data_IF_485869956367
#
_entry.id   IF_485869956367
#
_cell.length_a   1.000
_cell.length_b   1.000
_cell.length_c   1.000
_cell.angle_alpha   90.00
_cell.angle_beta   90.00
_cell.angle_gamma   90.00
#
_symmetry.space_group_name_H-M   'P 1'
#
loop_
_entity.id
_entity.type
_entity.pdbx_description
1 polymer ?
#
# COMPACT_ATOMS: atom_id res chain seq x y z
N UNK A 1 33.01 -33.62 -5.64
CA UNK A 1 32.24 -32.79 -4.10
C UNK A 1 30.94 -31.90 -4.33
N UNK A 2 29.76 -32.32 -3.84
CA UNK A 2 29.03 -31.92 -4.38
C UNK A 2 28.52 -30.53 -3.29
N UNK A 3 28.55 -29.79 -3.71
CA UNK A 3 28.04 -28.55 -2.76
C UNK A 3 26.59 -28.41 -2.48
N UNK A 4 26.25 -29.08 -1.35
CA UNK A 4 24.57 -29.12 -1.02
C UNK A 4 24.15 -27.76 -1.48
N UNK A 5 23.19 -27.13 -2.09
CA UNK A 5 22.65 -25.88 -2.29
C UNK A 5 21.77 -26.18 -1.26
N UNK A 6 22.23 -24.98 -0.29
CA UNK A 6 21.36 -25.11 1.37
C UNK A 6 20.45 -23.80 1.08
N UNK A 7 19.39 -24.36 0.28
CA UNK A 7 18.08 -23.55 0.58
C UNK A 7 17.85 -22.50 1.62
N UNK A 8 17.99 -20.97 1.42
CA UNK A 8 18.12 -20.27 2.20
C UNK A 8 16.50 -19.78 2.92
N UNK A 9 16.39 -19.98 4.27
CA UNK A 9 15.30 -19.33 4.86
C UNK A 9 15.73 -18.21 5.58
N UNK A 10 15.09 -16.82 5.57
CA UNK A 10 15.16 -15.61 6.24
C UNK A 10 13.87 -15.97 7.54
N UNK A 11 14.28 -16.29 8.41
CA UNK A 11 13.15 -16.20 9.92
C UNK A 11 12.58 -15.22 10.45
N UNK A 12 11.19 -14.70 10.57
CA UNK A 12 10.67 -13.61 11.21
C UNK A 12 10.39 -14.39 12.46
N UNK A 13 11.34 -13.54 13.29
CA UNK A 13 10.78 -13.88 14.80
C UNK A 13 10.10 -12.58 15.37
N UNK A 14 8.64 -12.58 15.42
CA UNK A 14 7.79 -11.42 16.83
C UNK A 14 8.07 -10.17 15.56
N UNK A 15 7.57 -8.84 16.21
CA UNK A 15 7.53 -7.62 14.95
C UNK A 15 5.93 -7.00 15.20
N UNK A 16 6.46 -5.98 15.94
CA UNK A 16 5.05 -5.44 16.16
C UNK A 16 4.33 -4.56 14.49
N UNK A 17 3.44 -4.26 14.69
CA UNK A 17 2.18 -3.86 13.60
C UNK A 17 3.13 -2.48 13.49
N UNK A 18 3.53 -1.45 14.73
CA UNK A 18 4.32 0.08 14.26
C UNK A 18 5.79 0.01 13.92
N UNK A 19 6.47 -1.44 13.77
CA UNK A 19 7.78 -1.47 13.25
C UNK A 19 7.72 -2.59 12.14
N UNK A 20 6.45 -2.90 10.99
CA UNK A 20 7.17 -3.49 10.01
C UNK A 20 7.91 -3.17 9.39
N UNK A 21 7.65 -2.20 8.64
CA UNK A 21 8.28 -1.13 7.66
C UNK A 21 9.99 -1.22 7.98
N UNK A 22 10.23 -0.92 9.25
CA UNK A 22 12.19 -0.93 9.77
C UNK A 22 12.29 -2.40 9.52
N UNK A 23 11.79 -3.05 10.48
CA UNK A 23 11.71 -4.91 10.05
C UNK A 23 12.11 -5.39 9.18
N UNK A 24 11.33 -4.99 8.24
CA UNK A 24 11.63 -5.45 6.44
C UNK A 24 12.90 -4.68 5.90
N UNK A 25 12.93 -3.45 6.48
CA UNK A 25 14.69 -3.16 5.37
C UNK A 25 15.59 -3.23 6.44
N UNK A 26 15.19 -3.71 7.17
CA UNK A 26 16.26 -4.44 8.19
C UNK A 26 16.85 -6.18 7.57
N UNK A 27 15.80 -6.69 7.20
CA UNK A 27 15.92 -8.07 6.99
C UNK A 27 16.39 -8.32 5.14
N UNK A 28 15.71 -6.76 4.49
CA UNK A 28 16.58 -6.94 3.05
C UNK A 28 18.00 -6.32 3.38
N UNK A 29 18.86 -5.75 4.08
CA UNK A 29 20.00 -5.28 4.16
C UNK A 29 21.05 -6.77 4.45
N UNK A 30 19.95 -7.24 5.26
CA UNK A 30 20.76 -8.68 5.68
C UNK A 30 20.92 -9.58 4.51
N UNK A 31 19.69 -9.59 3.72
CA UNK A 31 19.74 -10.38 2.34
C UNK A 31 20.69 -9.88 1.10
N UNK A 32 20.97 -8.50 1.13
CA UNK A 32 21.86 -7.53 0.43
C UNK A 32 22.87 -8.14 -0.25
N UNK A 33 23.46 -8.49 0.99
CA UNK A 33 25.16 -9.42 0.65
C UNK A 33 24.82 -10.51 -0.21
N UNK A 34 23.55 -11.49 -0.83
CA UNK A 34 23.70 -12.61 -1.59
C UNK A 34 22.96 -11.91 -2.48
N UNK A 35 22.31 -10.90 -3.05
CA UNK A 35 21.71 -10.42 -4.46
C UNK A 35 22.75 -9.35 -4.67
N UNK A 36 23.58 -9.77 -5.80
CA UNK A 36 24.27 -8.69 -6.60
C UNK A 36 23.89 -7.51 -7.46
N UNK A 37 23.52 -5.96 -6.99
CA UNK A 37 22.26 -5.57 -8.53
C UNK A 37 21.20 -5.15 -7.15
N UNK A 38 21.38 -5.71 -5.69
CA UNK A 38 20.15 -4.73 -4.96
C UNK A 38 20.18 -3.50 -5.25
N UNK A 39 19.20 -3.04 -5.36
CA UNK A 39 18.76 -1.38 -4.87
C UNK A 39 18.82 -0.86 -3.37
N UNK A 40 19.13 -0.03 -3.06
CA UNK A 40 18.82 0.56 -1.56
C UNK A 40 17.66 0.79 -1.08
N UNK A 41 17.53 1.01 0.37
CA UNK A 41 16.38 0.74 1.13
C UNK A 41 15.04 2.24 0.60
N UNK A 42 14.06 1.67 -0.05
CA UNK A 42 13.21 2.96 -0.72
C UNK A 42 11.77 3.17 0.22
N UNK A 43 11.44 2.43 0.71
CA UNK A 43 10.22 2.07 1.59
C UNK A 43 9.57 3.37 2.43
N UNK A 44 10.65 4.06 2.92
CA UNK A 44 10.35 5.26 3.67
C UNK A 44 9.89 6.55 3.35
N UNK A 45 10.18 6.84 1.58
CA UNK A 45 9.64 7.93 1.24
C UNK A 45 8.37 7.55 -0.03
N UNK A 46 8.19 6.09 0.13
CA UNK A 46 6.94 5.94 -0.79
C UNK A 46 5.76 6.14 -0.02
N UNK A 47 4.70 6.41 -0.90
CA UNK A 47 3.32 6.37 -0.53
C UNK A 47 2.59 4.84 -0.55
N UNK A 48 2.07 4.49 0.24
CA UNK A 48 1.36 3.07 0.12
C UNK A 48 0.44 2.94 -0.42
N UNK A 49 -0.29 1.86 -1.45
CA UNK A 49 -1.71 2.22 -2.48
C UNK A 49 -2.11 2.47 -1.31
N UNK A 50 -3.50 3.14 -2.58
CA UNK A 50 -4.37 3.84 -1.83
C UNK A 50 -4.51 5.54 -0.94
N UNK A 51 -3.10 5.32 -0.38
CA UNK A 51 -2.68 6.62 0.42
C UNK A 51 -2.25 7.51 -0.29
N UNK A 52 -2.52 7.82 -1.70
CA UNK A 52 -1.96 8.69 -2.81
C UNK A 52 -3.48 9.78 -2.56
N UNK A 53 -3.74 10.24 -1.73
CA UNK A 53 -5.02 11.30 -1.59
C UNK A 53 -4.06 12.62 -1.05
N UNK A 54 -4.38 13.61 -1.90
CA UNK A 54 -4.08 15.20 -1.61
C UNK A 54 -4.72 15.72 -0.30
N UNK A 55 -4.44 16.15 0.40
CA UNK A 55 -5.04 16.63 1.56
C UNK A 55 -5.55 15.40 2.96
N UNK A 56 -6.63 15.75 3.46
CA UNK A 56 -7.41 15.30 4.09
C UNK A 56 -8.28 13.89 3.56
N UNK A 57 -8.73 13.11 4.31
CA UNK A 57 -9.85 12.23 3.96
C UNK A 57 -10.65 12.76 3.75
N UNK A 58 -11.42 14.24 4.23
CA UNK A 58 -12.33 14.63 4.36
C UNK A 58 -12.46 15.23 2.93
N UNK A 59 -11.37 16.37 2.86
CA UNK A 59 -11.25 16.39 0.99
C UNK A 59 -11.23 15.67 0.06
N UNK A 60 -10.66 14.91 0.16
CA UNK A 60 -10.76 13.71 -0.98
C UNK A 60 -12.09 13.07 -0.59
N UNK A 61 -13.04 12.69 -0.15
CA UNK A 61 -14.34 12.54 0.71
C UNK A 61 -15.14 13.77 -0.41
N UNK A 62 -15.12 15.03 -0.55
CA UNK A 62 -15.18 15.93 -0.96
C UNK A 62 -15.44 15.85 -2.79
N UNK A 63 -14.13 15.62 -3.06
CA UNK A 63 -13.66 15.53 -4.03
C UNK A 63 -13.91 14.48 -5.12
N UNK A 64 -14.52 12.97 -4.34
CA UNK A 64 -15.27 11.90 -4.87
C UNK A 64 -16.68 12.50 -5.13
N UNK A 65 -17.00 12.62 -4.32
CA UNK A 65 -18.48 13.42 -4.41
C UNK A 65 -18.97 13.96 -5.75
N UNK A 66 -17.62 15.40 -5.75
CA UNK A 66 -17.68 16.50 -7.41
C UNK A 66 -17.51 14.92 -8.59
N UNK A 67 -16.52 13.89 -8.30
CA UNK A 67 -16.47 13.41 -9.63
C UNK A 67 -17.35 12.44 -9.57
N UNK A 68 -18.01 11.61 -8.66
CA UNK A 68 -19.15 10.64 -8.29
C UNK A 68 -20.00 11.29 -8.17
N UNK A 69 -21.54 11.99 -8.87
CA UNK A 69 -22.12 13.12 -8.29
C UNK A 69 -22.91 11.67 -7.52
N UNK A 70 -23.04 10.56 -7.89
CA UNK A 70 -24.42 9.36 -7.78
C UNK A 70 -24.09 8.51 -6.35
N UNK A 71 -22.96 9.17 -5.85
CA UNK A 71 -21.78 8.68 -4.28
C UNK A 71 -23.00 9.27 -3.18
N UNK A 72 -23.36 9.41 -2.22
CA UNK A 72 -24.36 9.47 -1.20
C UNK A 72 -22.93 10.03 -0.42
N UNK A 73 -23.10 10.87 1.04
CA UNK A 73 -21.81 11.63 1.70
C UNK A 73 -21.15 10.39 2.50
N UNK A 74 -22.09 9.30 3.09
CA UNK A 74 -21.71 8.25 3.72
C UNK A 74 -21.14 7.40 3.05
N UNK A 75 -21.19 6.99 1.61
CA UNK A 75 -20.27 6.22 0.62
C UNK A 75 -19.13 6.75 0.02
N UNK A 76 -18.76 8.08 -0.21
CA UNK A 76 -18.20 8.88 0.02
C UNK A 76 -16.59 8.80 1.22
N UNK A 77 -17.26 8.72 2.58
CA UNK A 77 -16.79 8.44 3.21
C UNK A 77 -15.95 7.60 3.46
N UNK A 78 -16.76 6.48 3.57
CA UNK A 78 -16.43 4.76 3.22
C UNK A 78 -15.44 5.06 2.50
N UNK A 79 -15.27 5.09 1.37
CA UNK A 79 -14.66 4.62 0.20
C UNK A 79 -13.24 5.56 0.27
N UNK A 80 -13.33 6.76 0.88
CA UNK A 80 -12.22 7.88 0.56
C UNK A 80 -11.24 7.08 2.59
N UNK A 81 -12.03 6.74 3.59
CA UNK A 81 -11.15 5.82 4.56
C UNK A 81 -10.41 4.06 4.34
N UNK A 82 -11.29 3.38 3.27
CA UNK A 82 -11.02 2.45 3.40
C UNK A 82 -10.23 1.96 1.81
N UNK A 83 -10.71 2.73 1.09
CA UNK A 83 -9.55 2.68 -0.47
C UNK A 83 -8.80 3.60 -0.58
N UNK A 84 -9.13 4.82 -0.76
CA UNK A 84 -8.29 6.13 -1.04
C UNK A 84 -8.25 6.54 -2.79
N UNK A 85 -7.10 6.83 -2.67
CA UNK A 85 -6.85 6.79 -4.17
C UNK A 85 -7.22 5.84 -5.20
N UNK A 86 -7.36 4.40 -4.70
CA UNK A 86 -7.83 3.02 -5.31
C UNK A 86 -9.91 3.24 -5.35
N UNK A 87 -9.99 4.35 -4.84
CA UNK A 87 -11.54 4.00 -5.26
C UNK A 87 -11.80 4.72 -6.47
N UNK A 88 -11.43 5.49 -7.22
CA UNK A 88 -11.23 5.89 -8.65
C UNK A 88 -11.35 4.24 -9.77
N UNK A 89 -10.37 3.36 -8.99
CA UNK A 89 -10.25 2.32 -9.50
C UNK A 89 -11.72 1.54 -10.16
N UNK A 90 -12.02 1.46 -8.10
CA UNK A 90 -12.64 0.69 -8.13
C UNK A 90 -13.88 0.64 -8.95
N UNK A 91 -14.37 2.08 -8.71
CA UNK A 91 -15.44 3.19 -9.51
C UNK A 91 -15.05 3.07 -10.97
N UNK A 92 -14.62 2.79 -11.43
CA UNK A 92 -14.14 3.36 -13.31
C UNK A 92 -15.06 4.01 -13.88
N UNK A 93 -16.07 3.10 -14.71
CA UNK A 93 -17.07 3.80 -15.29
C UNK A 93 -18.23 4.00 -14.97
N UNK A 94 -18.62 3.20 -13.57
CA UNK A 94 -19.19 4.00 -12.87
C UNK A 94 -20.12 4.59 -12.94
N UNK A 95 -21.81 4.97 -13.45
CA UNK A 95 -22.39 6.35 -13.30
C UNK A 95 -23.64 6.27 -12.63
N UNK A 96 -24.11 4.78 -11.66
CA UNK A 96 -25.41 4.95 -11.16
C UNK A 96 -24.77 3.54 -9.67
N UNK A 97 -25.54 3.71 -8.75
CA UNK A 97 -25.57 2.92 -7.74
C UNK A 97 -26.57 1.83 -8.07
N UNK A 98 -27.37 1.72 -9.19
CA UNK A 98 -28.58 0.96 -9.20
C UNK A 98 -28.31 -0.04 -10.99
N UNK A 99 -27.08 -0.21 -11.69
CA UNK A 99 -26.61 -1.07 -12.30
C UNK A 99 -26.49 -2.05 -11.89
#
# INVERSE_FOLDING_TARGET
MMKTAKRRCFPCFGGKLTTYRKLAEHAMEKLASYYPGIGPAWTKTCVLPGGDIDGSREDYAAKLRRRYPFLTESLARHYSRTYGSNTEWILGEATSLLD
#
